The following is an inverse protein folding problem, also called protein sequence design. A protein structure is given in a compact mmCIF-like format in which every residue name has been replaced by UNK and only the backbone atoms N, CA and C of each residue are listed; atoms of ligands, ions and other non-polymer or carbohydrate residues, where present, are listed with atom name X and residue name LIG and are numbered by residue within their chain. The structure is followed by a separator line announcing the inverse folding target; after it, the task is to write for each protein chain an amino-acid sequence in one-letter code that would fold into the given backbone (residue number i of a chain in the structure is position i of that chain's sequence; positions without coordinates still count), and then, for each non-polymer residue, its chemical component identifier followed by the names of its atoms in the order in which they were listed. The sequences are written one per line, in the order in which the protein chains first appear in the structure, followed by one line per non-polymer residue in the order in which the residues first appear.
data_IF_974973407502
#
_entry.id   IF_974973407502
#
_cell.length_a   1.000
_cell.length_b   1.000
_cell.length_c   1.000
_cell.angle_alpha   90.00
_cell.angle_beta   90.00
_cell.angle_gamma   90.00
#
_symmetry.space_group_name_H-M   'P 1'
#
loop_
_entity.id
_entity.type
_entity.pdbx_description
1 polymer ?
#
# COMPACT_ATOMS: atom_id res chain seq x y z
N UNK A 1 14.09 -3.79 -10.19
CA UNK A 1 12.86 -3.70 -9.49
C UNK A 1 12.45 -4.06 -8.50
N UNK A 2 11.91 -3.36 -7.03
CA UNK A 2 12.07 -3.79 -6.24
C UNK A 2 10.13 -4.41 -5.65
N UNK A 3 9.87 -5.31 -5.19
CA UNK A 3 9.02 -6.12 -5.06
C UNK A 3 8.14 -5.59 -3.38
N UNK A 4 7.24 -5.09 -3.33
CA UNK A 4 6.61 -4.78 -1.56
C UNK A 4 5.84 -5.55 -1.48
N UNK A 5 5.61 -6.41 -0.45
CA UNK A 5 3.94 -6.85 0.32
C UNK A 5 3.75 -6.23 1.56
N UNK A 6 2.38 -5.76 0.99
CA UNK A 6 2.32 -5.01 2.09
C UNK A 6 0.26 -5.41 2.32
N UNK A 7 -0.48 -5.18 3.82
CA UNK A 7 -1.43 -5.55 3.64
C UNK A 7 -2.62 -4.58 4.49
N UNK A 8 -3.74 -4.37 4.11
CA UNK A 8 -4.76 -3.31 4.35
C UNK A 8 -5.78 -3.98 5.32
N UNK A 9 -5.26 -4.12 6.71
CA UNK A 9 -6.46 -4.25 7.77
C UNK A 9 -8.14 -4.06 7.26
N UNK A 10 -9.13 -4.50 7.61
CA UNK A 10 -10.41 -3.86 7.38
C UNK A 10 -10.85 -3.72 8.90
N UNK A 11 -11.56 -2.41 9.26
CA UNK A 11 -12.00 -1.87 10.11
C UNK A 11 -13.05 -2.49 10.79
N UNK A 12 -13.97 -3.37 9.92
CA UNK A 12 -15.11 -3.84 10.19
C UNK A 12 -14.86 -5.51 9.36
N UNK A 13 -15.29 -5.92 9.77
CA UNK A 13 -14.95 -7.57 9.57
C UNK A 13 -16.16 -8.19 9.11
N UNK A 14 -17.11 -7.60 8.99
CA UNK A 14 -18.92 -7.84 8.60
C UNK A 14 -19.44 -8.60 7.22
N UNK A 15 -18.36 -8.04 6.78
CA UNK A 15 -18.95 -8.02 5.45
C UNK A 15 -18.21 -8.95 4.64
N UNK A 16 -18.00 -9.92 3.40
CA UNK A 16 -17.56 -10.39 2.47
C UNK A 16 -16.68 -9.96 1.76
N UNK A 17 -15.28 -10.66 1.60
CA UNK A 17 -14.38 -9.64 1.04
C UNK A 17 -14.84 -9.91 -0.64
N UNK A 18 -15.46 -8.21 -1.45
CA UNK A 18 -15.94 -8.20 -2.26
C UNK A 18 -14.78 -7.96 -3.41
N UNK A 19 -14.12 -9.00 -4.54
CA UNK A 19 -13.40 -8.95 -5.78
C UNK A 19 -13.73 -7.24 -6.09
N UNK A 20 -14.56 -6.76 -6.45
CA UNK A 20 -14.24 -5.56 -6.35
C UNK A 20 -13.57 -4.47 -5.47
N UNK A 21 -13.43 -4.38 -4.70
CA UNK A 21 -12.67 -4.40 -3.57
C UNK A 21 -11.18 -3.67 -3.87
N UNK A 22 -10.65 -5.10 -4.17
CA UNK A 22 -9.36 -5.43 -4.50
C UNK A 22 -9.20 -3.99 -5.90
N UNK A 23 -9.94 -4.25 -6.96
CA UNK A 23 -9.79 -3.45 -7.91
C UNK A 23 -9.93 -2.19 -7.69
N UNK A 24 -10.42 -1.50 -6.50
CA UNK A 24 -10.74 -0.40 -6.16
C UNK A 24 -9.43 0.21 -5.13
N UNK A 25 -8.77 -1.02 -4.72
CA UNK A 25 -7.47 -0.23 -4.22
C UNK A 25 -6.57 -0.45 -5.09
N UNK A 26 -6.41 -1.29 -6.17
CA UNK A 26 -5.74 -1.04 -7.17
C UNK A 26 -6.17 0.34 -7.70
N UNK A 27 -7.09 0.71 -8.39
CA UNK A 27 -7.25 2.23 -8.87
C UNK A 27 -7.29 2.99 -7.61
N UNK A 28 -7.30 3.19 -6.35
CA UNK A 28 -6.80 3.81 -5.77
C UNK A 28 -5.50 4.48 -5.55
N UNK A 29 -4.39 3.81 -5.81
CA UNK A 29 -3.31 3.31 -5.43
C UNK A 29 -2.96 4.20 -6.90
N UNK A 30 -3.36 3.82 -7.76
CA UNK A 30 -2.85 4.27 -9.45
C UNK A 30 -3.48 6.08 -9.17
N UNK A 31 -4.73 6.32 -8.98
CA UNK A 31 -5.40 7.46 -9.12
C UNK A 31 -4.11 8.42 -8.08
N UNK A 32 -3.02 7.98 -7.22
CA UNK A 32 -2.92 8.62 -6.35
C UNK A 32 -1.20 8.36 -6.00
N UNK A 33 -0.79 7.61 -7.48
CA UNK A 33 1.01 7.44 -7.36
C UNK A 33 1.27 8.81 -8.22
N UNK A 34 2.40 9.14 -7.59
CA UNK A 34 3.33 9.92 -8.21
C UNK A 34 4.54 9.49 -8.74
N UNK A 35 5.47 10.01 -9.68
CA UNK A 35 5.88 9.89 -10.55
C UNK A 35 7.08 9.66 -9.31
N UNK A 36 7.50 10.50 -7.82
CA UNK A 36 8.33 9.77 -6.54
C UNK A 36 7.63 8.71 -6.41
N UNK A 37 6.94 7.90 -6.03
CA UNK A 37 6.39 6.60 -5.98
C UNK A 37 7.35 5.50 -6.43
N UNK A 38 7.61 5.43 -7.83
CA UNK A 38 8.02 4.88 -8.64
C UNK A 38 6.51 3.31 -9.31
N UNK A 39 5.37 3.69 -8.81
CA UNK A 39 4.69 2.33 -9.22
C UNK A 39 4.64 1.93 -10.79
N UNK A 40 5.31 0.63 -10.95
CA UNK A 40 4.89 0.40 -12.19
C UNK A 40 3.92 -0.84 -12.58
N UNK A 41 3.75 -1.68 -11.35
CA UNK A 41 2.58 -2.21 -11.11
C UNK A 41 2.06 -2.61 -9.94
N UNK A 42 0.79 -2.93 -10.06
CA UNK A 42 0.17 -3.19 -8.63
C UNK A 42 -1.06 -4.24 -8.65
N UNK A 43 -0.87 -5.42 -7.51
CA UNK A 43 -1.77 -6.37 -7.44
C UNK A 43 -2.24 -6.21 -6.39
N UNK A 44 -3.56 -6.56 -6.22
CA UNK A 44 -4.88 -6.84 -4.88
C UNK A 44 -5.28 -8.16 -4.81
N UNK A 45 -5.03 -8.85 -3.73
CA UNK A 45 -5.70 -10.21 -3.30
C UNK A 45 -6.51 -9.86 -1.66
N UNK A 46 -7.50 -10.37 -2.25
CA UNK A 46 -8.87 -10.26 -1.02
C UNK A 46 -8.71 -11.41 0.31
N UNK A 47 -8.49 -11.20 1.14
CA UNK A 47 -8.47 -11.88 1.84
C UNK A 47 -9.74 -11.45 3.07
N UNK A 48 -10.28 -12.73 4.33
CA UNK A 48 -11.10 -12.36 4.85
C UNK A 48 -11.12 -10.78 5.63
N UNK A 49 -10.14 -10.75 6.36
CA UNK A 49 -10.00 -9.55 7.32
C UNK A 49 -9.10 -8.54 6.45
N UNK A 50 -8.29 -8.69 5.68
CA UNK A 50 -7.50 -7.88 4.98
C UNK A 50 -7.51 -7.82 3.25
N UNK A 51 -6.70 -6.99 2.50
CA UNK A 51 -6.26 -7.22 1.51
C UNK A 51 -4.82 -6.90 1.18
N UNK A 52 -4.32 -7.80 0.91
CA UNK A 52 -3.10 -8.11 0.64
C UNK A 52 -2.15 -7.55 -0.57
N UNK A 53 -1.30 -6.53 -0.82
CA UNK A 53 -0.78 -5.76 -1.74
C UNK A 53 0.45 -6.47 -2.56
N UNK A 54 0.52 -6.30 -3.32
CA UNK A 54 1.88 -6.78 -4.18
C UNK A 54 2.46 -5.65 -4.91
N UNK A 55 2.97 -4.49 -4.49
CA UNK A 55 3.82 -3.53 -5.38
C UNK A 55 4.81 -3.90 -6.12
N UNK A 56 5.03 -3.24 -7.03
CA UNK A 56 6.61 -3.40 -7.87
C UNK A 56 6.56 -2.03 -8.08
N UNK A 57 7.85 -1.94 -7.63
CA UNK A 57 8.62 -0.23 -7.54
C UNK A 57 9.58 -0.14 -8.67
N UNK A 58 9.82 0.79 -9.25
CA UNK A 58 11.07 1.04 -10.21
C UNK A 58 12.00 1.19 -8.81
N UNK A 59 13.10 0.31 -9.50
CA UNK A 59 14.34 1.10 -8.26
C UNK A 59 15.02 2.30 -8.77
N UNK A 60 14.84 2.61 -7.74
CA UNK A 60 15.84 4.43 -8.00
C UNK A 60 17.21 4.37 -7.80
N UNK A 61 18.03 5.28 -7.90
CA UNK A 61 19.62 5.15 -7.79
C UNK A 61 19.43 5.43 -6.34
N UNK A 62 19.77 4.73 -5.61
CA UNK A 62 21.01 4.78 -4.23
C UNK A 62 20.66 3.47 -3.43
N UNK A 63 21.25 2.33 -3.65
CA UNK A 63 21.68 1.58 -2.51
C UNK A 63 20.97 1.18 -1.07
N UNK A 64 19.86 1.69 -1.01
CA UNK A 64 19.27 1.61 -0.37
C UNK A 64 18.16 1.07 0.42
N UNK A 65 18.05 -0.51 1.04
CA UNK A 65 16.39 -1.00 1.07
C UNK A 65 15.31 -0.50 1.63
N UNK A 66 15.54 0.34 2.42
CA UNK A 66 14.40 1.46 3.19
C UNK A 66 13.65 1.99 2.15
N UNK A 67 14.28 2.75 1.43
CA UNK A 67 13.65 3.39 0.70
C UNK A 67 12.33 3.51 -0.50
N UNK A 68 12.13 2.18 -0.91
CA UNK A 68 10.73 1.25 -1.01
C UNK A 68 9.80 1.07 -0.91
N UNK A 69 9.99 0.57 1.25
CA UNK A 69 9.46 0.63 2.08
C UNK A 69 8.76 1.44 2.11
N UNK A 70 9.51 2.82 2.33
CA UNK A 70 8.96 4.11 2.55
C UNK A 70 8.10 4.66 1.46
N UNK A 71 8.54 4.19 0.36
CA UNK A 71 7.84 4.99 -1.00
C UNK A 71 6.43 4.31 -0.71
N UNK A 72 6.35 2.84 -0.83
CA UNK A 72 5.01 2.31 -0.90
C UNK A 72 4.17 2.67 0.04
N UNK A 73 4.60 2.40 1.72
CA UNK A 73 3.93 2.92 2.55
C UNK A 73 3.18 4.63 2.39
N UNK A 74 4.14 5.29 2.08
CA UNK A 74 3.85 6.92 1.61
C UNK A 74 2.70 6.81 0.32
N UNK A 75 2.67 5.48 0.09
CA UNK A 75 1.58 5.76 -1.62
C UNK A 75 0.36 5.16 -0.80
N UNK A 76 0.57 4.17 -0.49
CA UNK A 76 -0.47 3.36 0.71
C UNK A 76 -1.19 4.51 1.67
N UNK A 77 -0.60 5.30 2.47
CA UNK A 77 -1.39 6.14 3.37
C UNK A 77 -1.76 7.11 2.63
N UNK A 78 -1.06 7.77 1.75
CA UNK A 78 -1.84 8.89 0.44
C UNK A 78 -2.67 8.42 0.20
N UNK A 79 -2.97 6.96 -0.32
CA UNK A 79 -4.16 6.61 -1.26
C UNK A 79 -5.32 6.19 -0.44
N UNK A 80 -5.30 5.74 1.01
CA UNK A 80 -6.17 6.11 1.72
C UNK A 80 -6.75 7.10 2.43
N UNK A 81 -5.87 8.06 2.61
CA UNK A 81 -6.18 9.34 3.22
C UNK A 81 -7.28 9.64 2.15
N UNK A 82 -6.86 10.00 0.85
CA UNK A 82 -7.17 10.71 0.08
C UNK A 82 -8.84 9.84 -1.10
N UNK A 83 -8.96 8.91 -0.90
CA UNK A 83 -9.80 7.83 -1.48
C UNK A 83 -10.85 7.72 0.17
N UNK A 84 -11.95 8.29 -0.28
CA UNK A 84 -12.95 8.40 0.60
C UNK A 84 -13.84 6.73 1.24
N UNK A 85 -13.38 5.82 0.16
CA UNK A 85 -13.54 4.40 0.31
C UNK A 85 -13.22 3.63 1.33
N UNK A 86 -11.56 3.81 0.84
CA UNK A 86 -10.54 3.34 1.40
C UNK A 86 -10.69 3.48 3.02
N UNK A 87 -10.75 5.03 3.26
CA UNK A 87 -10.70 5.79 4.35
C UNK A 87 -11.64 5.37 5.51
N UNK A 88 -12.75 4.39 5.00
CA UNK A 88 -14.05 4.21 5.80
C UNK A 88 -13.57 2.61 5.70
N UNK A 89 -12.83 2.05 5.30
CA UNK A 89 -13.10 0.53 4.98
C UNK A 89 -11.58 0.01 5.64
N UNK A 90 -10.45 0.68 5.55
CA UNK A 90 -9.42 0.10 5.75
C UNK A 90 -8.81 0.81 7.04
N UNK A 91 -7.91 0.33 8.02
CA UNK A 91 -7.33 0.85 8.86
C UNK A 91 -5.68 1.52 8.62
N UNK A 92 -5.16 2.59 9.41
CA UNK A 92 -3.98 3.12 8.80
C UNK A 92 -2.86 1.76 9.05
N UNK A 93 -2.36 1.91 7.95
CA UNK A 93 -1.17 0.80 8.30
C UNK A 93 0.24 1.10 9.36
N UNK A 94 0.06 0.58 10.43
CA UNK A 94 1.01 0.31 10.83
C UNK A 94 2.54 1.12 10.50
N UNK A 95 2.91 2.08 11.04
CA UNK A 95 4.78 2.02 10.54
C UNK A 95 5.31 0.71 10.76
N UNK A 96 6.00 0.76 9.39
CA UNK A 96 6.84 -0.75 9.51
C UNK A 96 7.72 -0.47 10.70
N UNK A 97 7.41 -1.22 11.95
CA UNK A 97 7.86 -1.69 13.21
C UNK A 97 9.23 -2.54 12.92
N UNK A 98 10.76 -1.87 13.24
CA UNK A 98 11.77 -1.97 13.72
C UNK A 98 12.54 -3.37 13.48
N UNK A 99 13.35 -3.44 12.34
CA UNK A 99 14.92 -3.67 12.34
C UNK A 99 15.98 -3.03 11.74
N UNK A 100 15.54 -1.44 10.88
CA UNK A 100 16.45 -0.77 10.72
C UNK A 100 16.06 0.68 11.28
N UNK A 101 16.44 1.35 12.27
CA UNK A 101 16.79 2.46 12.49
C UNK A 101 17.40 3.43 11.34
N UNK A 102 16.93 4.75 10.56
CA UNK A 102 16.65 5.90 9.44
C UNK A 102 15.30 5.57 9.31
N UNK A 103 15.03 6.62 10.35
CA UNK A 103 13.69 7.08 9.72
C UNK A 103 13.46 7.90 8.26
N UNK A 104 11.99 7.10 8.30
CA UNK A 104 11.86 8.19 6.86
C UNK A 104 11.49 9.52 7.03
N UNK A 105 12.03 10.41 7.15
CA UNK A 105 12.02 11.97 6.86
C UNK A 105 11.79 12.58 5.40
#
# INVERSE_FOLDING_TARGET
MEIVYASLTRRHTGNAPHESDAARVVDALWAHALPGDGLQHASARPEHDRIDLLLYLMTKDASTAPAALCRAHALIERSRRNSLGLRRRYLASPPHSREADHTCS
#
